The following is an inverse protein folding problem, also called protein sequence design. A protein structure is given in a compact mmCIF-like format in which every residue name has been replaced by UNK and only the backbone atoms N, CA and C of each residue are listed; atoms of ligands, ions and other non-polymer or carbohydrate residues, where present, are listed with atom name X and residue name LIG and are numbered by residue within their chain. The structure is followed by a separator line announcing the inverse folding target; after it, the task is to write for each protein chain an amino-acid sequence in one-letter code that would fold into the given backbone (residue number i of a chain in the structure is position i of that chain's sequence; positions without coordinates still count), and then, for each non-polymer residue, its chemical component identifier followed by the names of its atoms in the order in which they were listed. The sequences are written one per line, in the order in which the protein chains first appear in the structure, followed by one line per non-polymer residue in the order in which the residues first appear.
data_IF_501064424111
#
_entry.id   IF_501064424111
#
_cell.length_a   1.000
_cell.length_b   1.000
_cell.length_c   1.000
_cell.angle_alpha   90.00
_cell.angle_beta   90.00
_cell.angle_gamma   90.00
#
_symmetry.space_group_name_H-M   'P 1'
#
loop_
_entity.id
_entity.type
_entity.pdbx_description
1 polymer ?
#
# COMPACT_ATOMS: atom_id res chain seq x y z
N UNK A 1 27.14 6.50 18.60
CA UNK A 1 26.81 6.88 18.15
C UNK A 1 25.39 5.94 17.70
N UNK A 2 24.13 6.77 17.51
CA UNK A 2 23.48 6.04 17.18
C UNK A 2 22.84 5.69 15.82
N UNK A 3 22.46 4.59 15.69
CA UNK A 3 21.92 4.12 14.55
C UNK A 3 20.40 3.96 14.01
N UNK A 4 20.28 4.02 12.86
CA UNK A 4 19.29 4.31 12.70
C UNK A 4 18.94 3.27 11.21
N UNK A 5 17.48 2.78 11.36
CA UNK A 5 17.09 2.06 9.78
C UNK A 5 16.06 2.55 9.33
N UNK A 6 16.06 2.78 8.34
CA UNK A 6 15.03 2.86 7.58
C UNK A 6 14.05 2.04 6.54
N UNK A 7 13.08 1.67 6.21
CA UNK A 7 12.80 0.84 5.40
C UNK A 7 12.04 1.69 4.31
N UNK A 8 12.04 1.43 3.39
CA UNK A 8 11.36 2.12 2.22
C UNK A 8 10.18 0.98 1.24
N UNK A 9 9.09 1.24 0.97
CA UNK A 9 8.22 0.60 0.49
C UNK A 9 7.73 0.93 -1.29
N UNK A 10 7.98 0.13 -2.29
CA UNK A 10 7.34 0.85 -3.51
C UNK A 10 6.48 -0.05 -3.88
N UNK A 11 4.66 0.57 -3.13
CA UNK A 11 4.18 -0.34 -4.06
C UNK A 11 3.22 0.19 -5.09
N UNK A 12 3.14 -0.17 -6.31
CA UNK A 12 2.54 -0.27 -7.22
C UNK A 12 1.60 -1.18 -7.58
N UNK A 13 0.38 -0.99 -8.64
CA UNK A 13 -0.03 -2.58 -9.23
C UNK A 13 -0.67 -1.64 -11.02
N UNK A 14 -0.33 -2.10 -11.99
CA UNK A 14 -0.45 -1.58 -13.28
C UNK A 14 -1.79 -1.57 -13.73
N UNK A 15 -2.82 -0.47 -14.31
CA UNK A 15 -4.23 -0.73 -14.68
C UNK A 15 -4.72 -2.02 -15.37
N UNK A 16 -5.17 -2.54 -14.98
CA UNK A 16 -5.91 -3.92 -15.19
C UNK A 16 -7.72 -4.02 -15.42
N UNK A 17 -7.75 -2.64 -15.65
CA UNK A 17 -9.74 -2.64 -15.99
C UNK A 17 -9.20 -2.73 -17.18
N UNK A 18 -10.26 -3.37 -17.60
CA UNK A 18 -10.70 -3.29 -18.95
C UNK A 18 -11.44 -2.01 -19.23
N UNK A 19 -10.87 -1.59 -20.72
CA UNK A 19 -11.20 -0.06 -21.14
C UNK A 19 -12.50 0.27 -21.45
N UNK A 20 -13.44 -0.89 -21.10
CA UNK A 20 -14.73 -0.47 -22.30
C UNK A 20 -16.14 -0.57 -21.19
N UNK A 21 -15.31 -1.75 -19.83
CA UNK A 21 -15.90 -2.05 -19.18
C UNK A 21 -15.65 -1.32 -17.41
N UNK A 22 -14.65 -0.49 -17.26
CA UNK A 22 -13.62 0.38 -16.03
C UNK A 22 -14.05 -0.82 -15.47
N UNK A 23 -14.16 -2.14 -15.19
CA UNK A 23 -13.55 -3.06 -14.65
C UNK A 23 -12.90 -4.04 -14.18
N UNK A 24 -11.89 -4.62 -13.41
CA UNK A 24 -11.07 -5.59 -13.65
C UNK A 24 -11.78 -6.87 -13.68
N UNK A 25 -11.35 -7.44 -14.91
CA UNK A 25 -12.17 -9.13 -14.88
C UNK A 25 -11.26 -10.00 -14.18
N UNK A 26 -12.21 -11.20 -14.29
CA UNK A 26 -11.32 -12.09 -13.47
C UNK A 26 -10.13 -12.97 -14.03
N UNK A 27 -9.48 -12.90 -12.99
CA UNK A 27 -7.89 -13.18 -13.46
C UNK A 27 -7.57 -14.60 -12.87
N UNK A 28 -7.97 -15.87 -13.68
CA UNK A 28 -7.66 -17.29 -12.93
C UNK A 28 -6.29 -17.75 -12.22
N UNK A 29 -5.24 -16.86 -12.56
CA UNK A 29 -3.96 -17.05 -12.21
C UNK A 29 -3.82 -16.02 -10.92
N UNK A 30 -4.72 -15.75 -10.82
CA UNK A 30 -4.59 -14.92 -9.13
C UNK A 30 -5.40 -16.11 -8.12
N UNK A 31 -6.53 -16.97 -8.85
CA UNK A 31 -6.84 -17.71 -7.43
C UNK A 31 -6.49 -18.34 -5.95
N UNK A 32 -7.22 -18.00 -5.45
CA UNK A 32 -8.43 -18.29 -5.10
C UNK A 32 -9.56 -16.67 -5.45
N UNK A 33 -8.02 -15.52 -5.35
CA UNK A 33 -9.06 -14.34 -5.53
C UNK A 33 -9.43 -13.85 -6.89
N UNK A 34 -10.30 -12.94 -7.07
CA UNK A 34 -10.59 -12.78 -8.33
C UNK A 34 -10.04 -12.47 -9.46
N UNK A 35 -8.66 -11.38 -8.91
CA UNK A 35 -7.79 -10.72 -9.95
C UNK A 35 -6.41 -10.50 -9.36
N UNK A 36 -5.57 -10.22 -9.46
CA UNK A 36 -4.25 -9.86 -8.74
C UNK A 36 -4.08 -8.45 -8.00
N UNK A 37 -5.23 -7.68 -8.00
CA UNK A 37 -5.09 -6.54 -7.38
C UNK A 37 -5.54 -6.56 -5.84
N UNK A 38 -6.51 -7.71 -5.87
CA UNK A 38 -7.63 -8.53 -4.88
C UNK A 38 -6.42 -9.33 -3.92
N UNK A 39 -5.77 -9.95 -4.71
CA UNK A 39 -4.88 -10.43 -4.16
C UNK A 39 -3.61 -10.05 -3.30
N UNK A 40 -2.89 -9.11 -3.77
CA UNK A 40 -1.94 -8.82 -3.16
C UNK A 40 -2.52 -7.57 -2.65
N UNK A 41 -3.39 -6.87 -2.71
CA UNK A 41 -4.41 -5.85 -1.60
C UNK A 41 -4.42 -7.30 -0.30
N UNK A 42 -4.93 -8.86 -0.30
CA UNK A 42 -5.17 -9.40 0.77
C UNK A 42 -3.85 -9.66 1.38
N UNK A 43 -2.66 -10.58 0.43
CA UNK A 43 -1.87 -10.81 0.80
C UNK A 43 -0.32 -9.71 1.41
N UNK A 44 -0.58 -8.60 1.16
CA UNK A 44 0.34 -7.57 1.33
C UNK A 44 -0.36 -5.89 1.68
N UNK A 45 -1.29 -5.51 0.88
CA UNK A 45 -1.12 -4.20 1.18
C UNK A 45 -2.17 -3.76 2.46
N UNK A 46 -3.18 -4.41 2.61
CA UNK A 46 -4.31 -4.87 3.91
C UNK A 46 -3.68 -5.39 5.52
N UNK A 47 -2.35 -6.03 5.03
CA UNK A 47 -1.59 -6.72 6.03
C UNK A 47 -0.82 -5.57 7.00
N UNK A 48 -0.14 -4.74 5.78
CA UNK A 48 0.88 -3.55 6.06
C UNK A 48 -0.33 -2.34 6.65
N UNK A 49 -1.37 -2.21 6.65
CA UNK A 49 -2.57 -1.53 7.08
C UNK A 49 -2.49 -1.83 8.69
N UNK A 50 -2.60 -3.36 9.01
CA UNK A 50 -3.38 -3.57 10.65
C UNK A 50 -2.03 -4.87 11.06
N UNK A 51 -1.23 -4.67 10.94
CA UNK A 51 0.30 -5.60 11.47
C UNK A 51 -0.25 -6.42 12.56
N UNK A 52 -0.10 -7.48 12.93
CA UNK A 52 -0.51 -8.12 14.44
C UNK A 52 0.59 -8.27 15.06
N UNK A 53 0.90 -7.75 15.82
CA UNK A 53 2.20 -8.48 16.85
C UNK A 53 1.79 -9.29 18.23
N UNK A 54 2.31 -10.75 18.14
CA UNK A 54 1.41 -11.47 18.43
C UNK A 54 2.31 -11.85 19.75
N UNK A 55 2.02 -12.43 20.94
CA UNK A 55 2.44 -12.79 22.10
C UNK A 55 3.14 -14.50 22.20
N UNK A 56 3.77 -14.94 22.79
CA UNK A 56 4.65 -16.46 22.74
C UNK A 56 3.24 -17.23 22.75
N UNK A 57 1.87 -17.01 23.08
CA UNK A 57 0.93 -17.72 23.67
C UNK A 57 0.05 -17.88 21.72
N UNK A 58 0.38 -17.06 20.95
CA UNK A 58 -0.28 -16.67 19.66
C UNK A 58 -1.46 -15.35 19.71
N UNK A 59 -1.20 -14.82 20.94
CA UNK A 59 -2.34 -13.80 21.24
C UNK A 59 -1.95 -12.62 20.97
N UNK A 60 -3.24 -11.54 19.83
CA UNK A 60 -2.78 -10.17 19.14
C UNK A 60 -2.48 -9.72 20.50
N UNK A 61 -1.13 -8.95 20.65
CA UNK A 61 -1.42 -7.82 22.07
C UNK A 61 -0.93 -6.03 21.11
N UNK A 62 -0.87 -6.32 19.92
CA UNK A 62 -0.65 -5.07 19.18
C UNK A 62 -1.21 -5.09 17.73
N UNK A 63 -2.07 -4.12 17.14
CA UNK A 63 -2.07 -4.14 15.88
C UNK A 63 -1.29 -2.86 15.30
N UNK A 64 -0.55 -2.59 14.38
CA UNK A 64 0.30 -1.53 14.11
C UNK A 64 -0.28 -1.35 12.25
N UNK A 65 -0.19 0.37 12.05
CA UNK A 65 -0.31 0.41 10.82
C UNK A 65 1.26 0.94 10.50
N UNK A 66 2.07 0.10 9.47
CA UNK A 66 3.23 -0.14 9.09
C UNK A 66 3.10 0.95 8.17
N UNK A 67 2.32 1.57 7.79
CA UNK A 67 2.52 2.57 6.46
C UNK A 67 2.45 4.19 7.59
N UNK A 68 2.68 4.07 9.10
CA UNK A 68 2.89 4.99 9.89
C UNK A 68 4.49 4.84 10.52
N UNK A 69 5.03 3.94 10.09
CA UNK A 69 6.54 3.54 10.10
C UNK A 69 7.77 3.07 9.22
N UNK A 70 6.86 3.56 8.32
CA UNK A 70 8.45 3.47 7.08
C UNK A 70 7.98 4.67 5.57
N UNK A 71 8.81 5.20 4.92
CA UNK A 71 8.74 5.59 4.09
C UNK A 71 8.15 4.66 2.79
N UNK A 72 7.27 5.26 1.84
CA UNK A 72 6.93 4.51 1.00
C UNK A 72 6.53 5.99 -0.19
N UNK A 73 6.52 5.03 -1.68
CA UNK A 73 5.27 5.38 -2.61
C UNK A 73 4.09 4.69 -2.82
N UNK A 74 3.63 5.09 -3.58
CA UNK A 74 2.30 4.35 -4.10
C UNK A 74 1.78 4.98 -5.41
N UNK A 75 1.48 4.20 -6.04
CA UNK A 75 1.27 4.56 -7.91
C UNK A 75 -0.39 4.62 -7.98
N UNK A 76 -0.78 5.74 -8.74
CA UNK A 76 -2.39 6.30 -8.56
C UNK A 76 -3.31 5.55 -8.90
N UNK A 77 -2.95 4.69 -9.68
CA UNK A 77 -3.92 3.33 -10.38
C UNK A 77 -4.23 2.66 -8.93
N UNK A 78 -2.87 1.81 -8.38
CA UNK A 78 -3.74 0.73 -7.31
C UNK A 78 -4.05 2.09 -5.89
N UNK A 79 -3.94 3.56 -5.79
CA UNK A 79 -4.79 3.75 -4.76
C UNK A 79 -5.89 4.24 -5.65
N UNK A 80 -6.48 4.69 -6.48
CA UNK A 80 -7.69 4.68 -7.07
C UNK A 80 -8.55 3.17 -6.64
N UNK A 81 -7.37 1.93 -6.85
CA UNK A 81 -7.99 0.66 -6.97
C UNK A 81 -8.94 0.10 -5.59
N UNK A 82 -7.57 0.54 -4.75
CA UNK A 82 -8.03 0.88 -3.06
C UNK A 82 -9.30 1.40 -2.72
N UNK A 83 -9.08 2.65 -3.22
CA UNK A 83 -10.32 3.66 -2.47
C UNK A 83 -11.78 2.68 -3.00
N UNK A 84 -11.93 2.76 -3.71
CA UNK A 84 -12.90 1.41 -4.59
C UNK A 84 -13.14 0.16 -3.75
N UNK A 85 -11.94 -0.23 -3.65
CA UNK A 85 -12.46 -1.49 -3.81
C UNK A 85 -11.83 -2.27 -1.90
N UNK A 86 -11.02 -1.48 -1.58
CA UNK A 86 -10.55 -1.95 -0.02
C UNK A 86 -10.74 -0.48 0.83
N UNK A 87 -11.28 0.50 1.17
CA UNK A 87 -11.31 1.73 1.59
C UNK A 87 -10.50 1.51 3.14
N UNK A 88 -11.15 0.55 3.84
CA UNK A 88 -10.44 0.35 5.09
C UNK A 88 -8.96 0.63 5.12
N UNK A 89 -8.33 -0.33 3.77
CA UNK A 89 -6.57 -0.21 3.83
C UNK A 89 -6.52 1.62 3.10
N UNK A 90 -7.25 1.93 2.05
CA UNK A 90 -7.33 3.25 1.69
C UNK A 90 -7.18 4.32 2.59
N UNK A 91 -7.94 4.41 3.75
CA UNK A 91 -8.24 5.21 5.12
C UNK A 91 -6.59 5.24 5.75
N UNK A 92 -6.65 3.55 6.17
CA UNK A 92 -5.39 3.32 6.89
C UNK A 92 -4.22 4.20 6.05
N UNK A 93 -3.99 4.19 5.02
CA UNK A 93 -2.81 4.61 4.04
C UNK A 93 -2.91 6.28 4.33
N UNK A 94 -4.23 6.75 4.20
CA UNK A 94 -4.36 8.48 4.75
C UNK A 94 -4.37 8.45 5.89
N UNK A 95 -4.32 8.13 6.73
CA UNK A 95 -4.50 7.90 8.31
C UNK A 95 -2.94 7.92 8.49
N UNK A 96 -2.13 7.00 8.15
CA UNK A 96 -0.57 7.09 8.13
C UNK A 96 0.38 8.31 7.74
N UNK A 97 -0.19 8.93 7.02
CA UNK A 97 0.27 10.04 6.57
C UNK A 97 0.01 11.11 7.56
N UNK A 98 -1.10 11.68 7.86
CA UNK A 98 -1.45 12.19 9.53
C UNK A 98 -0.74 12.13 10.51
N UNK A 99 -0.43 10.90 10.57
CA UNK A 99 0.56 9.89 12.11
C UNK A 99 2.00 10.47 11.63
N UNK A 100 2.52 10.25 10.47
CA UNK A 100 3.77 10.71 10.16
C UNK A 100 4.07 11.97 10.30
N UNK A 101 3.26 13.12 9.76
CA UNK A 101 3.29 14.90 10.17
C UNK A 101 3.46 14.80 11.27
N UNK A 102 2.55 14.63 12.13
CA UNK A 102 2.54 14.94 13.74
C UNK A 102 3.33 14.05 14.00
N UNK A 103 4.27 13.03 13.97
CA UNK A 103 5.12 12.35 14.72
C UNK A 103 7.06 12.83 14.66
N UNK A 104 6.97 13.17 13.40
CA UNK A 104 8.02 13.74 12.54
C UNK A 104 8.30 15.28 12.25
N UNK A 105 7.23 15.93 12.40
CA UNK A 105 7.18 17.73 12.57
C UNK A 105 7.51 17.95 10.89
N UNK A 106 7.22 16.96 9.96
CA UNK A 106 7.84 17.17 8.74
C UNK A 106 6.77 16.72 7.55
N UNK A 107 7.03 16.58 6.37
CA UNK A 107 6.54 15.10 5.41
C UNK A 107 5.73 14.61 6.05
N UNK A 108 4.64 13.49 5.38
CA UNK A 108 4.11 12.43 6.15
C UNK A 108 5.04 11.47 5.33
N UNK A 109 5.27 9.93 5.67
CA UNK A 109 5.94 8.29 5.02
C UNK A 109 5.46 8.37 3.36
N UNK A 110 4.59 8.91 3.17
CA UNK A 110 4.34 8.74 1.45
C UNK A 110 5.44 9.90 0.86
N UNK A 111 6.03 8.99 -0.65
CA UNK A 111 6.57 9.82 -1.19
C UNK A 111 5.95 10.34 -2.73
N UNK A 112 6.68 11.40 -3.02
CA UNK A 112 6.11 11.49 -4.20
C UNK A 112 6.65 10.59 -5.10
N UNK A 113 5.63 9.71 -5.89
CA UNK A 113 6.21 8.80 -7.26
C UNK A 113 6.06 9.88 -8.78
N UNK A 114 6.54 10.00 -9.61
CA UNK A 114 6.21 10.12 -11.38
C UNK A 114 4.78 9.31 -11.17
N UNK A 115 3.86 9.71 -11.94
CA UNK A 115 2.51 9.96 -11.89
C UNK A 115 2.18 8.40 -12.39
N UNK A 116 3.27 8.46 -13.94
CA UNK A 116 3.12 6.89 -14.32
C UNK A 116 4.36 5.95 -14.32
N UNK A 117 3.92 4.98 -13.97
CA UNK A 117 5.47 4.47 -13.68
C UNK A 117 6.36 4.17 -15.26
N UNK A 118 7.49 4.52 -15.04
CA UNK A 118 8.19 4.69 -16.37
C UNK A 118 10.04 4.29 -15.61
N UNK A 119 10.40 4.49 -16.87
CA UNK A 119 11.77 4.33 -15.97
C UNK A 119 12.31 5.78 -16.79
N UNK A 120 12.59 6.82 -15.85
CA UNK A 120 12.88 8.06 -16.20
C UNK A 120 13.25 8.62 -17.44
N UNK A 121 15.17 7.84 -17.44
CA UNK A 121 16.08 8.06 -18.25
C UNK A 121 15.48 7.76 -20.06
N UNK A 122 14.36 6.54 -19.77
CA UNK A 122 14.09 6.36 -21.12
C UNK A 122 12.82 6.66 -21.70
N UNK A 123 12.12 7.43 -21.01
CA UNK A 123 10.98 8.39 -20.97
C UNK A 123 10.96 9.32 -22.12
N UNK A 124 10.12 9.21 -22.81
CA UNK A 124 10.05 10.35 -24.54
C UNK A 124 8.71 11.60 -23.61
#
# INVERSE_FOLDING_TARGET
MPRYVCIHGHFYQPPRENPWLETVELQESAAPWHDWNARIAAECYSRNAASRILNDGGKIVKICNNYSRMSFNLGPTLLSWLQENDPLCYDAILEADAIGVRRFSGPGPPMAPGYNHVIMPLAN
#
